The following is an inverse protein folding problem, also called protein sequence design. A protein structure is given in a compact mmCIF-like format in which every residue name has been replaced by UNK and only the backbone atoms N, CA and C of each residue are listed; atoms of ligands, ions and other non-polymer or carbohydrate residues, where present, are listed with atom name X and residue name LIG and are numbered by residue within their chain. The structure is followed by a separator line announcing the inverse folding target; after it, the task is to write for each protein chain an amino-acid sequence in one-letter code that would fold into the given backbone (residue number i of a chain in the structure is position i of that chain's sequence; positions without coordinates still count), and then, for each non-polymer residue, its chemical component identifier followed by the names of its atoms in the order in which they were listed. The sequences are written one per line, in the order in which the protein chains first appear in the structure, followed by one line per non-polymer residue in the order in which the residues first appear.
data_IF_102856935685
#
_entry.id   IF_102856935685
#
_cell.length_a   1.000
_cell.length_b   1.000
_cell.length_c   1.000
_cell.angle_alpha   90.00
_cell.angle_beta   90.00
_cell.angle_gamma   90.00
#
_symmetry.space_group_name_H-M   'P 1'
#
loop_
_entity.id
_entity.type
_entity.pdbx_description
1 polymer ?
#
# COMPACT_ATOMS: atom_id res chain seq x y z
N UNK A 1 35.06 -77.08 24.94
CA UNK A 1 34.32 -76.61 23.24
C UNK A 1 34.59 -75.59 22.92
N UNK A 2 35.05 -74.56 22.64
CA UNK A 2 34.65 -73.28 22.29
C UNK A 2 33.52 -72.74 22.57
N UNK A 3 33.85 -70.68 22.29
CA UNK A 3 35.03 -69.91 22.09
C UNK A 3 34.52 -68.54 22.48
N UNK A 4 35.58 -67.43 22.75
CA UNK A 4 35.88 -66.20 22.67
C UNK A 4 34.86 -65.21 22.67
N UNK A 5 34.89 -64.32 23.34
CA UNK A 5 35.61 -62.69 23.07
C UNK A 5 35.05 -62.15 21.63
N UNK A 6 34.38 -60.86 22.10
CA UNK A 6 34.71 -59.51 21.52
C UNK A 6 32.86 -58.68 20.75
N UNK A 7 33.16 -57.63 20.95
CA UNK A 7 32.37 -56.60 20.53
C UNK A 7 30.63 -56.49 21.03
N UNK A 8 30.44 -55.04 21.72
CA UNK A 8 30.87 -53.65 20.90
C UNK A 8 30.39 -52.77 21.85
N UNK A 9 31.27 -51.75 22.18
CA UNK A 9 30.98 -50.40 23.20
C UNK A 9 30.37 -49.46 22.48
N UNK A 10 29.32 -50.02 21.85
CA UNK A 10 28.96 -48.69 21.25
C UNK A 10 27.37 -48.04 21.33
N UNK A 11 27.01 -48.49 22.62
CA UNK A 11 26.00 -47.45 23.33
C UNK A 11 26.39 -46.34 24.35
N UNK A 12 27.38 -45.83 25.07
CA UNK A 12 27.86 -45.10 25.55
C UNK A 12 28.55 -44.14 24.77
N UNK A 13 28.35 -43.54 23.40
CA UNK A 13 29.04 -42.04 22.83
C UNK A 13 28.09 -41.55 22.03
N UNK A 14 26.28 -41.65 22.44
CA UNK A 14 25.21 -41.51 21.58
C UNK A 14 24.51 -40.49 23.02
N UNK A 15 24.67 -40.65 24.45
CA UNK A 15 24.47 -39.91 25.37
C UNK A 15 25.40 -38.61 25.57
N UNK A 16 26.56 -38.01 24.90
CA UNK A 16 27.31 -37.12 24.78
C UNK A 16 27.21 -36.20 24.04
N UNK A 17 26.55 -36.65 22.82
CA UNK A 17 27.04 -35.44 21.52
C UNK A 17 25.31 -34.82 21.57
N UNK A 18 24.42 -34.70 22.87
CA UNK A 18 23.25 -33.89 23.16
C UNK A 18 23.22 -33.18 24.00
N UNK A 19 24.86 -32.89 24.28
CA UNK A 19 24.71 -31.40 25.42
C UNK A 19 25.52 -30.33 24.99
N UNK A 20 26.21 -30.66 24.01
CA UNK A 20 27.37 -29.78 23.18
C UNK A 20 26.65 -29.08 21.51
N UNK A 21 25.19 -28.94 21.63
CA UNK A 21 24.56 -28.21 20.81
C UNK A 21 24.28 -26.76 21.18
N UNK A 22 25.15 -25.94 20.81
CA UNK A 22 25.99 -24.57 20.57
C UNK A 22 25.43 -23.36 21.41
N UNK A 23 25.23 -22.29 22.65
CA UNK A 23 25.06 -21.28 22.29
C UNK A 23 25.73 -20.71 20.97
N UNK A 24 24.89 -20.72 19.46
CA UNK A 24 24.71 -19.80 18.90
C UNK A 24 24.64 -18.22 19.11
N UNK A 25 25.66 -17.84 18.75
CA UNK A 25 25.08 -15.99 19.86
C UNK A 25 24.38 -15.63 18.64
N UNK A 26 23.41 -15.12 19.11
CA UNK A 26 22.05 -14.32 17.86
C UNK A 26 22.97 -13.43 17.62
N UNK A 27 22.79 -13.57 16.31
CA UNK A 27 23.55 -12.51 15.30
C UNK A 27 22.78 -11.43 15.39
N UNK A 28 22.90 -10.20 15.36
CA UNK A 28 22.27 -9.16 15.77
C UNK A 28 21.94 -9.23 14.29
N UNK A 29 20.74 -8.58 13.91
CA UNK A 29 19.47 -8.94 12.64
C UNK A 29 20.54 -8.06 11.67
N UNK A 30 20.57 -8.32 10.18
CA UNK A 30 20.98 -7.16 9.44
C UNK A 30 20.48 -6.27 9.71
N UNK A 31 21.54 -5.22 9.95
CA UNK A 31 20.96 -4.27 10.31
C UNK A 31 20.33 -3.65 8.67
N UNK A 32 19.73 -2.81 8.74
CA UNK A 32 18.37 -2.49 7.59
C UNK A 32 19.66 -1.66 6.64
N UNK A 33 19.94 -2.03 5.04
CA UNK A 33 20.73 -1.69 4.15
C UNK A 33 20.97 -0.02 4.51
N UNK A 34 21.65 0.74 5.08
CA UNK A 34 21.49 1.88 5.04
C UNK A 34 21.22 3.18 4.01
N UNK A 35 20.77 3.73 3.75
CA UNK A 35 20.32 4.34 2.45
C UNK A 35 21.51 4.94 2.41
N UNK A 36 21.93 4.91 0.37
CA UNK A 36 22.49 5.43 -0.21
C UNK A 36 23.36 6.62 0.83
N UNK A 37 24.59 6.87 0.46
CA UNK A 37 25.23 8.26 1.38
C UNK A 37 24.40 9.49 1.20
N UNK A 38 24.15 10.14 -0.10
CA UNK A 38 23.16 11.14 -0.47
C UNK A 38 21.60 11.22 0.12
N UNK A 39 21.59 10.46 1.36
CA UNK A 39 19.75 10.31 1.69
C UNK A 39 20.07 10.49 3.38
N UNK A 40 21.51 10.45 3.86
CA UNK A 40 21.45 10.81 5.36
C UNK A 40 21.28 12.21 5.65
N UNK A 41 20.18 12.26 6.24
CA UNK A 41 19.57 13.96 6.54
C UNK A 41 18.50 14.13 6.62
N UNK A 42 17.47 13.70 5.50
CA UNK A 42 16.13 13.98 5.33
C UNK A 42 15.25 14.24 6.43
N UNK A 43 14.77 15.17 6.31
CA UNK A 43 13.53 15.92 7.56
C UNK A 43 12.26 15.12 7.16
N UNK A 44 11.33 15.33 7.74
CA UNK A 44 9.61 15.00 7.64
C UNK A 44 9.24 15.97 6.49
N UNK A 45 9.50 16.57 5.68
CA UNK A 45 9.49 17.16 4.56
C UNK A 45 9.46 16.50 3.28
N UNK A 46 10.48 16.02 2.63
CA UNK A 46 11.17 15.62 2.00
C UNK A 46 10.25 14.54 1.29
N UNK A 47 9.68 14.52 -0.14
CA UNK A 47 8.82 13.86 -0.70
C UNK A 47 9.23 13.44 -2.06
N UNK A 48 10.40 13.91 -2.80
CA UNK A 48 11.29 13.25 -3.81
C UNK A 48 11.33 14.43 -4.40
N UNK A 49 11.37 14.38 -6.07
CA UNK A 49 11.88 15.49 -6.79
C UNK A 49 10.76 15.09 -8.27
N UNK A 50 9.89 16.00 -8.65
CA UNK A 50 9.22 16.11 -9.75
C UNK A 50 9.16 17.46 -10.59
N UNK A 51 9.48 16.80 -11.96
CA UNK A 51 9.56 18.03 -12.77
C UNK A 51 8.45 17.86 -14.16
N UNK A 52 7.45 18.91 -13.34
CA UNK A 52 5.94 19.32 -13.87
C UNK A 52 5.87 20.60 -14.52
N UNK A 53 6.15 21.35 -15.58
CA UNK A 53 6.01 22.65 -16.27
C UNK A 53 4.40 22.48 -16.52
N UNK A 54 4.06 23.91 -15.73
CA UNK A 54 2.56 24.16 -15.75
C UNK A 54 2.58 26.11 -16.23
N UNK A 55 1.74 25.97 -16.61
CA UNK A 55 1.04 27.67 -17.26
C UNK A 55 0.86 28.62 -16.33
N UNK A 56 0.78 28.10 -14.57
CA UNK A 56 0.60 28.67 -14.18
C UNK A 56 1.84 29.88 -13.66
N UNK A 57 1.52 30.72 -12.23
CA UNK A 57 2.08 31.62 -12.37
C UNK A 57 3.31 30.52 -11.76
N UNK A 58 5.07 31.70 -11.48
CA UNK A 58 6.26 30.96 -11.02
C UNK A 58 6.09 30.84 -9.16
N UNK A 59 5.30 31.57 -9.05
CA UNK A 59 4.49 30.88 -7.33
C UNK A 59 3.86 29.85 -7.40
N UNK A 60 3.03 29.98 -8.01
CA UNK A 60 1.72 28.53 -8.57
C UNK A 60 2.85 27.34 -8.86
N UNK A 61 3.44 27.44 -9.51
CA UNK A 61 4.47 26.37 -10.23
C UNK A 61 4.90 25.35 -8.68
N UNK A 62 5.06 25.78 -7.80
CA UNK A 62 6.25 25.55 -6.70
C UNK A 62 5.28 24.62 -6.17
N UNK A 63 4.05 25.22 -5.28
CA UNK A 63 3.44 24.27 -4.59
C UNK A 63 2.48 23.17 -5.68
N UNK A 64 2.24 23.56 -6.66
CA UNK A 64 1.63 22.88 -7.55
C UNK A 64 2.84 21.27 -7.80
N UNK A 65 4.07 21.60 -7.86
CA UNK A 65 5.28 20.51 -8.21
C UNK A 65 5.48 19.84 -7.03
N UNK A 66 5.00 20.55 -5.45
CA UNK A 66 4.91 19.87 -4.36
C UNK A 66 3.69 18.95 -4.44
N UNK A 67 2.57 19.08 -4.97
CA UNK A 67 1.22 18.51 -4.87
C UNK A 67 1.53 17.45 -5.76
N UNK A 68 1.98 17.36 -6.68
CA UNK A 68 2.11 16.19 -7.76
C UNK A 68 3.08 15.37 -7.11
N UNK A 69 4.56 15.93 -6.27
CA UNK A 69 5.07 14.86 -5.95
C UNK A 69 4.45 13.77 -4.36
N UNK A 70 3.58 14.55 -3.81
CA UNK A 70 2.48 13.74 -2.78
C UNK A 70 1.82 13.28 -2.91
N UNK A 71 1.07 13.49 -4.06
CA UNK A 71 0.05 13.27 -4.94
C UNK A 71 0.61 11.47 -5.47
N UNK A 72 1.84 11.47 -6.02
CA UNK A 72 2.67 10.20 -6.33
C UNK A 72 2.86 9.04 -5.34
N UNK A 73 3.03 9.61 -4.11
CA UNK A 73 2.85 9.16 -2.83
C UNK A 73 2.15 8.38 -1.69
N UNK A 74 0.42 8.78 -2.92
CA UNK A 74 -0.69 8.83 -2.03
C UNK A 74 -0.92 9.43 -0.75
N UNK A 75 -0.03 10.90 -0.69
CA UNK A 75 -0.39 11.62 0.41
C UNK A 75 -1.44 12.50 0.62
N UNK A 76 -2.89 12.29 0.08
CA UNK A 76 -3.69 13.09 -0.78
C UNK A 76 -4.09 13.95 0.25
N UNK A 77 -4.06 14.30 1.45
CA UNK A 77 -4.52 15.40 2.09
C UNK A 77 -3.85 16.85 2.18
N UNK A 78 -2.09 16.35 2.29
CA UNK A 78 -1.25 17.36 2.15
C UNK A 78 -1.28 17.63 0.33
N UNK A 79 -1.53 17.30 -0.48
CA UNK A 79 -1.06 16.98 -1.90
C UNK A 79 -2.39 18.05 -2.16
N UNK A 80 -3.92 18.02 -1.70
CA UNK A 80 -4.34 18.77 -2.07
C UNK A 80 -4.40 19.79 -1.24
N UNK A 81 -3.90 20.17 -0.07
CA UNK A 81 -3.58 21.67 0.34
C UNK A 81 -2.78 22.29 -0.32
N UNK A 82 -1.50 21.45 -1.12
CA UNK A 82 -0.72 22.11 -1.89
C UNK A 82 -1.47 22.86 -2.78
N UNK A 83 -2.06 21.84 -3.65
CA UNK A 83 -2.80 21.92 -4.91
C UNK A 83 -3.73 23.46 -4.44
N UNK A 84 -4.28 23.52 -3.48
CA UNK A 84 -5.08 25.03 -2.85
C UNK A 84 -4.41 26.02 -2.98
N UNK A 85 -2.74 25.40 -2.21
CA UNK A 85 -2.20 27.06 -2.09
C UNK A 85 -2.26 27.37 -3.13
N UNK A 86 -1.68 26.88 -3.98
CA UNK A 86 -1.59 27.12 -5.86
C UNK A 86 -2.67 27.88 -6.58
N UNK A 87 -3.76 27.30 -6.33
CA UNK A 87 -4.82 28.34 -6.31
C UNK A 87 -5.01 29.69 -5.63
N UNK A 88 -4.82 29.67 -4.64
CA UNK A 88 -4.85 31.05 -3.73
C UNK A 88 -3.47 32.05 -4.44
N UNK A 89 -2.44 31.21 -4.91
CA UNK A 89 -1.37 32.16 -5.50
C UNK A 89 -1.71 32.22 -6.99
N UNK A 90 -2.54 31.38 -7.72
CA UNK A 90 -2.49 31.34 -9.00
C UNK A 90 -4.28 30.89 -9.06
N UNK A 91 -5.19 31.93 -9.25
CA UNK A 91 -6.61 31.59 -9.03
C UNK A 91 -7.28 31.03 -10.81
N UNK A 92 -6.00 30.99 -11.69
CA UNK A 92 -6.34 30.99 -13.44
C UNK A 92 -5.64 29.97 -13.45
N UNK A 93 -4.68 29.23 -12.73
CA UNK A 93 -3.88 27.70 -12.56
C UNK A 93 -5.29 26.53 -12.87
N UNK A 94 -5.61 26.25 -13.99
CA UNK A 94 -6.75 25.15 -14.34
C UNK A 94 -6.08 23.60 -14.08
N UNK A 95 -5.07 23.67 -14.07
CA UNK A 95 -4.29 22.35 -13.58
C UNK A 95 -4.14 22.15 -12.00
N UNK A 96 -4.47 22.81 -11.44
CA UNK A 96 -4.44 22.81 -9.71
C UNK A 96 -5.82 22.05 -9.18
N UNK A 97 -6.65 22.22 -10.35
CA UNK A 97 -7.92 22.04 -9.53
C UNK A 97 -8.17 20.23 -10.50
N UNK A 98 -7.39 19.97 -11.57
CA UNK A 98 -7.28 18.87 -11.76
C UNK A 98 -5.82 17.84 -10.73
N UNK A 99 -4.90 18.58 -10.12
CA UNK A 99 -4.57 17.89 -8.58
C UNK A 99 -5.37 17.94 -8.10
N UNK A 100 -6.22 18.58 -7.56
CA UNK A 100 -7.18 18.23 -6.65
C UNK A 100 -8.06 17.02 -6.53
N UNK A 101 -8.53 16.90 -8.03
CA UNK A 101 -9.51 15.97 -8.71
C UNK A 101 -8.78 14.58 -8.60
N UNK A 102 -7.85 14.71 -9.16
CA UNK A 102 -6.62 13.65 -8.90
C UNK A 102 -6.52 12.71 -7.93
N UNK A 103 -6.28 13.52 -6.79
CA UNK A 103 -6.30 13.56 -5.16
C UNK A 103 -7.05 12.83 -4.35
N UNK A 104 -8.54 13.20 -5.27
CA UNK A 104 -9.78 12.36 -5.09
C UNK A 104 -10.10 11.63 -5.52
N UNK A 105 -9.51 10.35 -6.27
CA UNK A 105 -9.82 9.45 -6.40
C UNK A 105 -9.21 8.69 -6.03
N UNK A 106 -8.50 8.75 -4.86
CA UNK A 106 -8.12 7.56 -3.74
C UNK A 106 -7.06 6.43 -4.80
N UNK A 107 -7.32 6.14 -3.04
CA UNK A 107 -6.53 4.52 -3.41
C UNK A 107 -6.52 3.95 -5.00
N UNK A 108 -5.62 3.70 -6.19
CA UNK A 108 -6.47 3.29 -6.69
C UNK A 108 -7.22 1.76 -7.11
N UNK A 109 -7.63 1.08 -6.55
CA UNK A 109 -7.76 -0.20 -6.03
C UNK A 109 -9.08 -0.27 -5.43
N UNK A 110 -9.82 0.66 -4.89
CA UNK A 110 -10.94 0.81 -4.24
C UNK A 110 -11.62 1.84 -4.80
N UNK A 111 -13.51 1.73 -5.08
CA UNK A 111 -13.98 2.45 -4.94
C UNK A 111 -13.84 3.92 -4.33
N UNK A 112 -13.99 5.13 -4.97
CA UNK A 112 -14.04 6.15 -4.73
C UNK A 112 -15.32 6.69 -3.60
N UNK A 113 -15.57 6.99 -2.76
CA UNK A 113 -16.56 7.19 -1.69
C UNK A 113 -17.39 7.99 -2.19
N UNK A 114 -18.94 8.33 -2.24
CA UNK A 114 -19.75 9.44 -3.03
C UNK A 114 -19.20 10.80 -3.22
N UNK A 115 -19.25 10.80 -1.63
CA UNK A 115 -18.24 12.35 -1.34
C UNK A 115 -17.63 12.72 -1.84
N UNK A 116 -16.37 12.56 -1.62
CA UNK A 116 -14.71 12.17 -2.58
C UNK A 116 -15.12 12.91 -3.83
N UNK A 117 -16.19 11.42 -4.14
CA UNK A 117 -16.44 11.91 -5.74
C UNK A 117 -17.27 13.01 -6.65
N UNK A 118 -18.19 13.42 -5.58
CA UNK A 118 -18.49 15.01 -5.38
C UNK A 118 -18.20 15.83 -5.51
N UNK A 119 -17.39 15.53 -4.36
CA UNK A 119 -16.39 17.06 -4.57
C UNK A 119 -14.79 16.99 -5.56
N UNK A 120 -14.57 15.98 -6.13
CA UNK A 120 -14.01 15.52 -7.19
C UNK A 120 -14.47 16.43 -8.61
N UNK A 121 -15.87 16.36 -8.58
CA UNK A 121 -16.33 16.83 -9.71
C UNK A 121 -16.81 18.29 -9.54
N UNK A 122 -16.20 18.93 -8.67
CA UNK A 122 -16.49 20.21 -8.76
C UNK A 122 -15.36 21.17 -9.09
N UNK A 123 -14.20 20.44 -9.03
CA UNK A 123 -13.08 20.49 -9.26
C UNK A 123 -12.66 20.16 -10.62
N UNK A 124 -13.02 18.84 -11.39
CA UNK A 124 -13.13 18.75 -12.74
C UNK A 124 -13.62 20.23 -13.66
N UNK A 125 -15.31 20.22 -13.13
CA UNK A 125 -16.08 21.59 -13.08
C UNK A 125 -15.30 22.73 -13.79
N UNK A 126 -14.34 23.68 -12.78
CA UNK A 126 -13.54 24.41 -12.51
C UNK A 126 -12.43 24.33 -13.62
N UNK A 127 -11.74 23.08 -13.60
CA UNK A 127 -10.65 23.05 -14.60
C UNK A 127 -10.99 22.88 -15.88
N UNK A 128 -12.09 22.26 -16.81
CA UNK A 128 -12.80 22.07 -17.55
C UNK A 128 -13.38 23.62 -18.21
N UNK A 129 -13.90 24.23 -17.15
CA UNK A 129 -14.49 25.59 -17.51
C UNK A 129 -13.09 26.74 -17.57
N UNK A 130 -11.93 26.72 -16.74
CA UNK A 130 -10.77 27.61 -17.22
C UNK A 130 -10.12 27.40 -18.46
N UNK A 131 -10.20 26.02 -18.70
CA UNK A 131 -9.74 25.15 -19.83
C UNK A 131 -8.04 24.96 -19.48
N UNK A 132 -7.37 23.97 -19.75
CA UNK A 132 -6.06 24.00 -19.51
C UNK A 132 -4.97 24.87 -20.82
N UNK A 133 -4.11 25.89 -20.35
CA UNK A 133 -3.75 27.08 -20.86
C UNK A 133 -2.64 26.64 -22.14
N UNK A 134 -2.44 25.19 -21.79
CA UNK A 134 -1.58 24.75 -23.15
C UNK A 134 -2.08 23.38 -23.43
N UNK A 135 -1.86 22.54 -24.71
CA UNK A 135 -2.74 21.32 -24.97
C UNK A 135 -2.13 20.42 -24.22
N UNK A 136 -1.24 20.40 -23.60
CA UNK A 136 -0.66 19.55 -22.70
C UNK A 136 -1.33 19.55 -21.36
N UNK A 137 -1.74 20.74 -20.66
CA UNK A 137 -2.69 20.44 -19.76
C UNK A 137 -4.15 20.05 -19.80
N UNK A 138 -4.77 20.97 -21.07
CA UNK A 138 -5.86 20.16 -21.71
C UNK A 138 -6.00 18.76 -21.75
N UNK A 139 -5.18 17.95 -22.31
CA UNK A 139 -5.46 16.66 -22.13
C UNK A 139 -4.98 15.94 -20.84
N UNK A 140 -4.58 16.87 -19.93
CA UNK A 140 -4.54 16.07 -18.10
C UNK A 140 -5.86 16.23 -17.91
N UNK A 141 -6.42 17.67 -17.91
CA UNK A 141 -7.74 17.85 -17.48
C UNK A 141 -8.98 17.17 -18.40
N UNK A 142 -9.07 17.04 -19.24
CA UNK A 142 -9.49 16.13 -20.37
C UNK A 142 -9.67 14.39 -19.95
N UNK A 143 -8.56 13.98 -19.36
CA UNK A 143 -8.42 12.63 -18.69
C UNK A 143 -9.07 12.17 -17.82
N UNK A 144 -8.83 13.18 -16.48
CA UNK A 144 -9.52 13.07 -15.01
C UNK A 144 -11.05 13.10 -15.53
N UNK A 145 -11.57 13.86 -16.14
CA UNK A 145 -12.54 14.56 -16.97
C UNK A 145 -13.49 13.09 -17.24
N UNK A 146 -13.01 12.40 -18.29
CA UNK A 146 -13.67 11.30 -18.63
C UNK A 146 -13.57 10.02 -17.73
N UNK A 147 -12.63 10.16 -16.54
CA UNK A 147 -12.71 9.40 -15.03
C UNK A 147 -14.44 9.84 -14.61
N UNK A 148 -14.84 11.09 -14.44
CA UNK A 148 -15.61 11.64 -13.54
C UNK A 148 -16.50 11.83 -14.29
N UNK A 149 -16.97 11.57 -15.54
CA UNK A 149 -18.18 11.86 -16.65
C UNK A 149 -18.90 10.69 -16.40
N UNK A 150 -20.34 11.11 -16.46
CA UNK A 150 -21.89 10.08 -15.83
C UNK A 150 -21.02 9.09 -14.35
N UNK A 151 -20.75 9.69 -13.89
CA UNK A 151 -19.64 8.91 -12.81
C UNK A 151 -21.19 8.29 -11.89
N UNK A 152 -21.89 9.00 -11.65
CA UNK A 152 -23.21 8.10 -10.36
C UNK A 152 -23.60 7.26 -11.59
N UNK A 153 -23.45 6.56 -12.67
CA UNK A 153 -24.30 5.59 -13.47
C UNK A 153 -23.07 4.64 -14.27
N UNK A 154 -21.95 4.43 -13.91
CA UNK A 154 -21.05 3.83 -14.34
C UNK A 154 -20.02 3.37 -13.21
N UNK A 155 -19.77 1.41 -13.27
CA UNK A 155 -18.92 1.34 -12.64
C UNK A 155 -17.43 2.02 -12.33
N UNK A 156 -16.93 1.59 -11.25
CA UNK A 156 -15.35 2.44 -11.07
C UNK A 156 -14.42 1.32 -12.31
N UNK A 157 -15.03 0.39 -12.43
CA UNK A 157 -13.64 -0.27 -13.23
C UNK A 157 -14.23 0.77 -15.31
N UNK A 158 -15.22 0.91 -15.45
CA UNK A 158 -15.80 1.46 -16.30
C UNK A 158 -15.16 3.14 -16.93
N UNK A 159 -15.15 3.91 -15.47
CA UNK A 159 -14.32 4.94 -15.04
C UNK A 159 -13.13 5.09 -15.41
N UNK A 160 -12.51 4.15 -14.72
CA UNK A 160 -10.75 3.67 -14.86
C UNK A 160 -10.63 3.66 -16.11
N UNK A 161 -11.15 2.98 -16.97
CA UNK A 161 -10.68 2.35 -18.11
C UNK A 161 -10.59 3.51 -19.77
N UNK A 162 -11.68 4.85 -19.28
CA UNK A 162 -11.92 5.82 -19.80
C UNK A 162 -10.88 7.01 -19.25
N UNK A 163 -10.52 6.71 -17.94
CA UNK A 163 -9.59 7.46 -18.00
C UNK A 163 -7.96 6.77 -18.43
N UNK A 164 -7.76 5.28 -18.40
CA UNK A 164 -6.29 4.79 -19.12
C UNK A 164 -6.20 5.24 -20.24
N UNK A 165 -7.59 5.13 -21.29
CA UNK A 165 -7.83 5.66 -23.01
C UNK A 165 -7.77 7.03 -22.82
N UNK A 166 -7.80 8.06 -22.01
CA UNK A 166 -7.56 9.22 -22.27
C UNK A 166 -5.64 9.74 -21.97
N UNK A 167 -5.06 8.69 -20.98
CA UNK A 167 -3.96 8.89 -20.62
C UNK A 167 -3.05 8.10 -21.72
N UNK A 168 -3.55 7.02 -22.09
CA UNK A 168 -2.92 6.38 -23.56
C UNK A 168 -2.64 7.65 -24.80
N UNK A 169 -4.00 8.13 -25.06
CA UNK A 169 -4.14 9.43 -25.90
C UNK A 169 -3.10 9.71 -25.52
N UNK A 170 -2.97 10.85 -23.92
CA UNK A 170 -1.98 12.10 -24.00
C UNK A 170 -0.80 11.68 -24.30
N UNK A 171 -0.52 10.61 -23.75
CA UNK A 171 0.82 10.28 -24.01
C UNK A 171 1.07 9.92 -25.66
N UNK A 172 0.63 9.54 -26.80
CA UNK A 172 0.18 9.78 -27.74
C UNK A 172 0.85 11.07 -28.31
N UNK A 173 0.20 12.07 -28.40
CA UNK A 173 -0.03 13.41 -28.27
C UNK A 173 1.46 13.89 -27.74
N UNK A 174 1.84 13.58 -26.76
CA UNK A 174 2.91 14.16 -25.84
C UNK A 174 4.23 13.20 -25.54
N UNK A 175 4.46 12.35 -26.51
CA UNK A 175 6.04 11.39 -26.45
C UNK A 175 6.52 11.80 -25.73
N UNK A 176 7.28 12.85 -25.02
CA UNK A 176 8.40 13.67 -24.51
C UNK A 176 7.73 13.93 -23.03
N UNK A 177 6.35 13.61 -22.87
CA UNK A 177 6.13 14.57 -21.63
C UNK A 177 5.94 12.82 -20.30
N UNK A 178 7.24 13.06 -19.87
CA UNK A 178 7.82 12.02 -18.72
C UNK A 178 6.92 11.73 -17.70
N UNK A 179 5.62 12.73 -17.27
CA UNK A 179 4.57 12.73 -16.31
C UNK A 179 3.41 12.07 -16.67
N UNK A 180 3.24 12.28 -17.95
CA UNK A 180 2.15 11.57 -19.04
C UNK A 180 2.21 10.05 -18.78
N UNK A 181 3.76 9.82 -19.07
CA UNK A 181 4.11 8.35 -19.24
C UNK A 181 3.88 7.52 -17.42
N UNK A 182 4.28 8.36 -16.52
CA UNK A 182 4.54 7.83 -15.29
C UNK A 182 2.89 7.58 -15.01
N UNK A 183 1.40 8.56 -14.89
CA UNK A 183 0.53 8.56 -14.50
C UNK A 183 -0.01 7.77 -15.69
N UNK A 184 -0.09 7.52 -16.95
CA UNK A 184 -0.34 6.35 -17.96
C UNK A 184 -0.34 4.83 -16.97
N UNK A 185 1.51 4.74 -16.51
CA UNK A 185 1.55 3.29 -16.09
C UNK A 185 0.85 3.17 -15.00
N UNK A 186 0.35 4.06 -13.91
CA UNK A 186 -0.21 3.86 -12.82
C UNK A 186 -1.76 3.60 -13.38
N UNK A 187 -2.08 4.36 -14.67
CA UNK A 187 -4.06 4.09 -15.01
C UNK A 187 -4.10 2.52 -15.77
N UNK A 188 -2.15 2.01 -16.39
CA UNK A 188 -2.48 0.57 -16.69
C UNK A 188 -2.63 -0.23 -15.36
N UNK A 189 -1.90 0.38 -14.16
CA UNK A 189 -2.18 -0.59 -13.19
C UNK A 189 -3.36 -0.39 -12.27
N UNK A 190 -4.44 0.60 -12.48
CA UNK A 190 -5.62 0.54 -12.32
C UNK A 190 -6.45 -0.25 -12.01
N UNK A 191 -6.21 -0.28 -14.03
CA UNK A 191 -7.17 -1.32 -14.79
C UNK A 191 -6.38 -2.94 -14.82
N UNK A 192 -5.82 -2.90 -14.33
CA UNK A 192 -5.06 -4.70 -14.29
C UNK A 192 -6.10 -5.31 -13.60
N UNK A 193 -6.64 -6.70 -14.32
CA UNK A 193 -7.44 -7.55 -13.77
C UNK A 193 -6.59 -8.85 -12.95
N UNK A 194 -7.44 -9.39 -11.80
CA UNK A 194 -6.78 -10.00 -10.72
C UNK A 194 -7.05 -11.53 -11.57
N UNK A 195 -7.86 -12.06 -12.98
CA UNK A 195 -7.84 -13.11 -13.64
C UNK A 195 -6.88 -13.02 -14.79
N UNK A 196 -6.20 -11.83 -14.80
CA UNK A 196 -5.28 -11.84 -15.92
C UNK A 196 -3.62 -12.40 -15.37
N UNK A 197 -3.57 -13.63 -15.71
CA UNK A 197 -2.23 -14.40 -15.24
C UNK A 197 -0.94 -14.26 -15.86
N UNK A 198 -0.86 -13.41 -17.47
CA UNK A 198 -0.07 -13.39 -17.96
C UNK A 198 0.72 -12.08 -17.78
N UNK A 199 0.15 -11.22 -16.72
CA UNK A 199 0.23 -9.60 -16.24
C UNK A 199 0.43 -8.18 -16.85
N UNK A 200 -0.50 -8.54 -17.95
CA UNK A 200 -0.29 -7.78 -19.41
C UNK A 200 -0.15 -6.13 -18.97
N UNK A 201 -1.17 -5.31 -17.96
CA UNK A 201 -0.80 -4.11 -17.89
C UNK A 201 -0.02 -4.09 -16.92
N UNK A 202 0.84 -4.97 -16.15
CA UNK A 202 2.16 -4.85 -15.13
C UNK A 202 3.23 -4.96 -15.72
N UNK A 203 3.25 -5.64 -16.65
CA UNK A 203 4.63 -5.43 -17.81
C UNK A 203 4.53 -4.39 -18.25
N UNK A 204 3.31 -4.01 -18.98
CA UNK A 204 2.79 -2.48 -19.78
C UNK A 204 4.16 -1.68 -19.25
N UNK A 205 2.98 -1.44 -17.42
CA UNK A 205 3.73 -0.21 -16.77
C UNK A 205 5.20 -0.33 -16.32
N UNK A 206 5.78 -1.89 -16.00
CA UNK A 206 7.20 -1.95 -16.34
C UNK A 206 8.05 -1.22 -17.01
N UNK A 207 7.55 -1.94 -18.45
CA UNK A 207 8.50 -1.43 -19.41
C UNK A 207 8.49 0.33 -19.74
N UNK A 208 7.12 0.86 -19.31
CA UNK A 208 7.25 2.34 -19.42
C UNK A 208 8.12 3.38 -18.05
N UNK A 209 8.19 2.39 -17.02
CA UNK A 209 8.91 3.06 -15.68
C UNK A 209 10.45 2.46 -15.48
N UNK A 210 10.50 1.73 -16.10
CA UNK A 210 12.10 0.93 -16.08
C UNK A 210 13.41 2.04 -16.89
N UNK A 211 13.15 2.40 -18.13
CA UNK A 211 14.38 3.35 -18.17
C UNK A 211 13.89 4.11 -17.49
N UNK A 212 12.96 5.29 -17.38
CA UNK A 212 12.25 6.36 -16.56
C UNK A 212 13.50 6.53 -15.01
N UNK A 213 13.24 5.38 -14.50
CA UNK A 213 14.08 4.88 -13.11
C UNK A 213 14.92 5.56 -13.05
N UNK A 214 15.98 5.15 -13.82
CA UNK A 214 17.74 5.41 -14.55
C UNK A 214 17.81 6.53 -14.43
N UNK A 215 16.71 7.24 -15.23
CA UNK A 215 16.56 8.93 -15.52
C UNK A 215 16.76 10.10 -14.40
N UNK A 216 15.35 9.19 -13.78
CA UNK A 216 14.58 10.28 -12.60
C UNK A 216 15.09 9.24 -11.18
N UNK A 217 16.38 9.41 -10.44
CA UNK A 217 15.82 8.33 -9.61
C UNK A 217 15.45 8.88 -8.07
N UNK A 218 15.35 10.35 -8.23
CA UNK A 218 14.74 10.59 -7.24
C UNK A 218 13.36 10.78 -7.04
N UNK A 219 12.57 10.75 -8.52
CA UNK A 219 11.07 10.95 -8.56
C UNK A 219 10.29 9.62 -7.67
N UNK A 220 9.22 10.24 -6.89
CA UNK A 220 8.77 9.64 -5.69
C UNK A 220 8.03 8.50 -6.82
N UNK A 221 6.62 8.94 -8.02
CA UNK A 221 6.29 7.60 -8.34
C UNK A 221 6.63 7.00 -8.91
N UNK A 222 7.75 6.93 -9.78
CA UNK A 222 8.32 5.77 -10.35
C UNK A 222 9.01 4.48 -9.53
N UNK A 223 9.50 4.42 -8.71
CA UNK A 223 9.91 3.06 -8.02
C UNK A 223 8.59 3.12 -6.95
N UNK A 224 7.83 3.79 -7.01
CA UNK A 224 5.97 3.34 -6.02
C UNK A 224 5.75 2.31 -6.83
N UNK A 225 5.67 2.92 -8.32
CA UNK A 225 4.42 2.46 -9.22
C UNK A 225 4.98 1.11 -10.06
N UNK A 226 6.55 1.09 -9.67
CA UNK A 226 7.40 -0.08 -10.25
C UNK A 226 7.51 -1.38 -9.30
N UNK A 227 7.02 -0.72 -7.59
CA UNK A 227 6.46 -1.45 -6.69
C UNK A 227 5.30 -2.65 -7.14
N UNK A 228 4.52 -1.71 -7.48
CA UNK A 228 2.66 -1.94 -7.73
C UNK A 228 3.34 -2.81 -8.73
N UNK A 229 3.79 -2.48 -9.97
CA UNK A 229 3.92 -3.56 -11.10
C UNK A 229 4.46 -4.73 -10.98
N UNK A 230 5.07 -5.43 -10.02
CA UNK A 230 5.65 -6.33 -9.29
C UNK A 230 5.00 -7.02 -7.66
N UNK A 231 4.19 -6.26 -7.94
CA UNK A 231 3.15 -6.95 -6.32
C UNK A 231 2.57 -8.33 -6.57
N UNK A 232 3.34 -8.82 -6.92
CA UNK A 232 2.90 -10.44 -7.36
C UNK A 232 4.17 -11.27 -7.01
N UNK A 233 3.78 -12.30 -6.42
CA UNK A 233 4.75 -13.41 -6.59
C UNK A 233 5.55 -13.55 -7.92
N UNK A 234 5.03 -13.68 -8.65
CA UNK A 234 5.44 -14.25 -10.34
C UNK A 234 6.67 -12.67 -10.47
N UNK A 235 6.59 -11.85 -10.21
CA UNK A 235 7.32 -10.39 -10.80
C UNK A 235 7.85 -9.79 -9.50
N UNK A 236 7.90 -10.62 -8.36
CA UNK A 236 8.19 -9.42 -7.49
C UNK A 236 10.14 -9.68 -7.22
N UNK A 237 10.41 -10.18 -8.07
CA UNK A 237 11.96 -10.16 -8.27
C UNK A 237 12.31 -8.66 -8.66
N UNK A 238 11.49 -8.22 -10.08
CA UNK A 238 11.77 -6.83 -10.52
C UNK A 238 11.61 -5.38 -10.03
N UNK A 239 10.81 -5.79 -8.73
CA UNK A 239 10.61 -4.39 -7.98
C UNK A 239 11.44 -4.34 -6.77
N UNK A 240 12.62 -5.51 -6.68
CA UNK A 240 13.90 -5.25 -5.40
C UNK A 240 14.20 -3.83 -5.41
N UNK A 241 14.56 -3.34 -6.62
CA UNK A 241 15.49 -1.79 -6.98
C UNK A 241 14.79 -0.44 -6.10
N UNK A 242 13.62 -0.78 -6.62
CA UNK A 242 11.99 0.28 -6.44
C UNK A 242 12.42 0.13 -4.80
N UNK A 243 12.07 -0.93 -4.11
CA UNK A 243 11.62 -1.16 -3.14
C UNK A 243 12.78 -1.04 -2.33
N UNK A 244 13.97 -0.84 -2.23
CA UNK A 244 14.98 -0.49 -1.46
C UNK A 244 15.33 1.16 -1.62
N UNK A 245 14.76 1.69 -2.22
CA UNK A 245 15.36 3.14 -2.19
C UNK A 245 14.02 4.00 -2.07
N UNK A 246 12.68 3.71 -2.14
CA UNK A 246 11.55 4.52 -2.36
C UNK A 246 10.86 4.98 -1.15
N UNK A 247 11.03 4.01 0.35
CA UNK A 247 11.25 5.33 1.52
C UNK A 247 12.13 6.66 1.82
N UNK A 248 13.16 6.00 1.45
CA UNK A 248 14.20 7.23 1.21
C UNK A 248 14.10 7.97 0.82
N UNK A 249 12.84 8.11 -0.80
CA UNK A 249 12.77 9.12 -1.40
C UNK A 249 11.77 10.04 -0.94
N UNK A 250 10.80 9.09 -0.32
CA UNK A 250 9.79 10.39 0.32
C UNK A 250 9.59 9.79 1.60
N UNK A 251 10.69 10.02 2.62
CA UNK A 251 9.97 9.66 4.16
C UNK A 251 8.96 10.20 5.13
N UNK A 252 8.46 11.70 4.47
CA UNK A 252 7.44 12.39 5.25
C UNK A 252 5.97 11.33 4.98
N UNK A 253 5.86 10.55 3.53
CA UNK A 253 5.16 10.18 3.06
C UNK A 253 4.45 8.80 3.70
N UNK A 254 3.52 8.46 4.55
CA UNK A 254 3.52 7.46 5.18
C UNK A 254 3.34 5.75 4.15
N UNK A 255 2.60 6.22 3.46
CA UNK A 255 2.64 5.14 2.53
C UNK A 255 3.69 4.58 1.52
N UNK A 256 4.83 5.71 1.39
CA UNK A 256 5.87 5.39 0.97
C UNK A 256 6.90 4.40 2.13
N UNK A 257 6.49 4.85 3.34
CA UNK A 257 7.20 3.84 4.14
C UNK A 257 6.59 2.56 3.95
N UNK A 258 5.47 2.63 3.91
CA UNK A 258 4.86 1.19 3.68
C UNK A 258 5.44 0.57 2.46
N UNK A 259 5.42 1.20 1.61
CA UNK A 259 5.31 0.38 0.10
C UNK A 259 6.48 -0.54 0.04
N UNK A 260 7.64 -0.35 0.31
CA UNK A 260 8.72 -1.78 0.07
C UNK A 260 8.30 -2.93 0.65
N UNK A 261 7.17 -2.67 1.89
CA UNK A 261 6.72 -4.32 2.16
C UNK A 261 6.39 -5.20 1.32
N UNK A 262 5.44 -4.72 0.49
CA UNK A 262 4.67 -5.10 -0.49
C UNK A 262 6.06 -6.04 -1.21
N UNK A 263 7.21 -5.49 -1.60
CA UNK A 263 7.99 -6.72 -2.12
C UNK A 263 8.76 -7.27 -1.28
N UNK A 264 9.16 -6.81 -0.44
CA UNK A 264 9.78 -7.58 0.64
C UNK A 264 8.93 -9.01 1.44
N UNK A 265 7.74 -8.82 1.54
CA UNK A 265 6.85 -10.06 2.11
C UNK A 265 6.48 -11.28 0.62
N UNK A 266 6.73 -10.30 -0.24
CA UNK A 266 6.91 -11.35 -1.36
C UNK A 266 7.91 -12.17 -1.43
N UNK A 267 8.96 -11.85 -1.08
CA UNK A 267 10.62 -11.99 -1.50
C UNK A 267 10.60 -13.47 -0.11
N UNK A 268 10.00 -13.05 0.72
CA UNK A 268 10.13 -13.75 2.41
C UNK A 268 11.25 -12.83 3.24
N UNK A 269 11.56 -11.72 2.92
CA UNK A 269 12.39 -10.81 4.15
C UNK A 269 11.35 -10.10 4.95
N UNK A 270 11.36 -10.75 5.91
CA UNK A 270 10.08 -10.51 6.74
C UNK A 270 10.62 -9.56 7.61
N UNK A 271 11.77 -9.73 8.22
CA UNK A 271 12.39 -8.58 9.16
C UNK A 271 12.65 -7.03 8.56
N UNK A 272 12.91 -7.30 7.07
CA UNK A 272 13.01 -5.72 6.46
C UNK A 272 11.23 -5.10 5.82
N UNK A 273 9.80 -6.29 6.52
CA UNK A 273 8.94 -6.09 6.01
C UNK A 273 8.17 -5.30 7.12
N UNK A 274 8.99 -5.65 8.13
CA UNK A 274 7.99 -5.79 9.12
C UNK A 274 8.61 -4.35 9.92
N UNK A 275 10.14 -3.91 9.88
CA UNK A 275 10.61 -2.56 10.04
C UNK A 275 10.41 -1.49 8.89
N UNK A 276 10.07 -1.93 8.29
CA UNK A 276 9.30 -0.71 7.09
C UNK A 276 7.82 0.04 7.51
N UNK A 277 7.43 -1.49 7.96
CA UNK A 277 5.69 -1.25 8.20
C UNK A 277 5.55 -0.46 9.09
N UNK A 278 6.82 -0.57 10.74
CA UNK A 278 7.00 0.07 11.54
C UNK A 278 6.69 1.70 11.54
N UNK A 279 8.05 2.17 10.35
CA UNK A 279 8.21 3.48 10.21
C UNK A 279 6.88 4.02 9.60
N UNK A 280 5.85 3.01 8.61
CA UNK A 280 4.70 3.96 7.93
C UNK A 280 3.75 3.76 8.75
N UNK A 281 3.31 3.03 9.94
CA UNK A 281 2.53 2.86 10.95
C UNK A 281 2.82 4.26 12.38
N UNK A 282 4.10 4.58 12.32
CA UNK A 282 4.40 5.53 12.80
C UNK A 282 3.99 6.83 12.62
N UNK A 283 4.37 6.82 11.24
CA UNK A 283 3.87 8.35 10.53
C UNK A 283 2.53 8.54 10.24
N UNK A 284 1.90 7.73 9.78
CA UNK A 284 0.40 7.37 9.73
C UNK A 284 -0.41 8.08 10.80
N UNK A 285 0.15 7.54 12.07
CA UNK A 285 -0.46 7.75 13.12
C UNK A 285 -0.36 9.16 14.16
N UNK A 286 0.70 9.77 13.56
CA UNK A 286 1.26 11.24 13.60
C UNK A 286 0.81 12.58 12.38
N UNK A 287 -0.41 11.39 11.51
CA UNK A 287 -1.34 12.45 10.62
C UNK A 287 -2.86 12.52 11.94
N UNK A 288 -2.97 11.97 12.40
CA UNK A 288 -4.33 12.06 13.27
C UNK A 288 -4.15 13.26 13.87
N UNK A 289 -5.47 14.32 14.01
CA UNK A 289 -5.71 15.14 15.01
C UNK A 289 -5.46 15.11 16.15
N UNK A 290 -4.36 16.29 16.98
CA UNK A 290 -3.75 16.16 17.95
C UNK A 290 -4.88 15.76 19.24
N UNK A 291 -6.05 15.58 19.03
CA UNK A 291 -7.55 16.08 19.92
C UNK A 291 -7.92 14.78 19.25
N UNK A 292 -7.69 13.70 18.65
CA UNK A 292 -8.50 12.22 18.10
C UNK A 292 -8.42 11.86 19.45
N UNK A 293 -9.95 11.38 19.59
CA UNK A 293 -10.60 10.24 20.51
C UNK A 293 -8.90 9.08 20.59
N UNK A 294 -8.93 8.60 22.35
CA UNK A 294 -8.55 7.33 21.95
C UNK A 294 -9.18 6.17 21.15
N UNK A 295 -8.46 5.17 20.50
CA UNK A 295 -8.69 4.51 19.79
C UNK A 295 -8.75 5.08 18.44
N UNK A 296 -9.02 6.26 18.19
CA UNK A 296 -8.80 6.19 16.82
C UNK A 296 -7.61 5.86 15.33
N UNK A 297 -8.01 5.01 14.22
CA UNK A 297 -7.13 4.82 13.48
C UNK A 297 -7.08 5.50 12.11
N UNK A 298 -6.28 5.14 11.33
CA UNK A 298 -6.53 5.69 9.24
C UNK A 298 -6.03 4.43 8.59
N UNK A 299 -6.40 4.33 7.51
CA UNK A 299 -6.54 3.19 6.66
C UNK A 299 -4.85 3.01 6.70
N UNK A 300 -4.13 3.74 6.06
CA UNK A 300 -2.87 3.88 5.80
C UNK A 300 -1.75 3.07 7.66
N UNK A 301 -2.59 3.32 8.69
CA UNK A 301 -1.69 2.32 9.41
C UNK A 301 -2.11 0.99 9.61
N UNK A 302 -4.11 1.03 9.48
CA UNK A 302 -3.91 -0.89 9.59
C UNK A 302 -3.77 -1.29 8.26
N UNK A 303 -3.55 -0.71 7.45
CA UNK A 303 -2.98 -1.63 6.07
C UNK A 303 -1.36 -2.06 6.11
N UNK A 304 -0.59 -0.77 6.74
CA UNK A 304 0.77 -1.37 7.19
C UNK A 304 0.77 -2.21 8.69
N UNK A 305 0.04 -2.48 9.25
CA UNK A 305 -0.39 -3.32 10.90
C UNK A 305 -0.61 -4.44 9.82
N UNK A 306 -1.75 -5.08 8.65
CA UNK A 306 -1.80 -6.22 8.32
C UNK A 306 -0.82 -6.83 7.80
N UNK A 307 -0.01 -5.95 6.99
CA UNK A 307 1.91 -6.33 6.74
C UNK A 307 2.58 -6.79 8.03
N UNK A 308 2.41 -5.91 8.83
CA UNK A 308 3.49 -6.40 10.24
C UNK A 308 2.89 -7.80 11.07
N UNK A 309 1.45 -8.07 11.04
CA UNK A 309 0.93 -9.06 11.43
C UNK A 309 1.34 -10.21 10.86
N UNK A 310 1.74 -10.28 9.43
CA UNK A 310 2.03 -11.52 8.55
C UNK A 310 3.47 -11.42 9.12
N UNK A 311 4.52 -11.08 8.78
CA UNK A 311 6.15 -10.45 9.13
C UNK A 311 6.09 -11.39 10.39
N UNK A 312 5.35 -10.67 11.36
CA UNK A 312 5.50 -11.11 12.75
C UNK A 312 5.53 -12.56 12.97
N UNK A 313 4.35 -13.56 12.60
CA UNK A 313 3.47 -14.57 12.67
C UNK A 313 4.85 -15.19 11.47
N UNK A 314 5.32 -15.08 10.48
CA UNK A 314 6.38 -15.82 9.40
C UNK A 314 7.83 -15.68 10.71
N UNK A 315 8.01 -14.65 11.07
CA UNK A 315 9.53 -14.77 12.20
C UNK A 315 9.07 -15.95 13.52
N UNK A 316 7.33 -15.92 13.71
CA UNK A 316 7.37 -16.91 14.77
C UNK A 316 7.72 -15.63 16.52
N UNK A 317 7.20 -14.70 15.78
CA UNK A 317 7.33 -13.31 16.84
C UNK A 317 5.55 -13.32 17.32
N UNK A 318 5.58 -14.15 18.15
CA UNK A 318 3.86 -14.58 18.49
C UNK A 318 3.59 -13.61 19.53
N UNK A 319 4.57 -13.15 20.37
CA UNK A 319 4.47 -12.09 21.48
C UNK A 319 4.09 -10.46 21.18
N UNK A 320 4.70 -10.12 19.66
CA UNK A 320 4.56 -9.00 19.40
C UNK A 320 3.27 -8.77 18.07
N UNK A 321 3.21 -10.16 17.68
CA UNK A 321 2.04 -10.24 16.85
C UNK A 321 0.88 -9.96 18.19
N UNK A 322 0.69 -10.77 19.28
CA UNK A 322 -0.25 -10.34 20.38
C UNK A 322 -0.14 -8.97 20.04
N UNK A 323 0.73 -8.27 20.73
CA UNK A 323 0.74 -6.37 21.38
C UNK A 323 0.15 -6.29 20.31
N UNK A 324 0.31 -6.18 18.86
CA UNK A 324 -0.95 -5.67 17.34
C UNK A 324 -1.95 -6.32 17.05
N UNK A 325 -2.25 -7.52 17.83
CA UNK A 325 -3.68 -7.80 18.00
C UNK A 325 -4.43 -6.79 19.34
N UNK A 326 -3.99 -6.81 19.79
CA UNK A 326 -4.34 -6.19 21.23
C UNK A 326 -4.69 -4.40 20.75
N UNK A 327 -3.41 -3.70 20.55
CA UNK A 327 -3.69 -3.03 19.49
C UNK A 327 -5.04 -2.50 18.55
N UNK A 328 -5.30 -3.29 17.91
CA UNK A 328 -5.98 -3.56 16.59
C UNK A 328 -7.80 -3.49 17.40
N UNK A 329 -7.56 -4.80 18.73
CA UNK A 329 -8.82 -5.11 19.63
C UNK A 329 -9.68 -3.58 20.11
N UNK A 330 -8.52 -2.77 20.55
CA UNK A 330 -8.95 -1.45 20.89
C UNK A 330 -9.00 -0.12 19.82
N UNK A 331 -9.15 -0.20 18.84
CA UNK A 331 -9.95 0.88 17.56
C UNK A 331 -11.57 0.80 18.23
N UNK A 332 -11.75 1.86 18.11
CA UNK A 332 -12.94 2.39 18.10
C UNK A 332 -13.69 3.30 17.33
N UNK A 333 -12.82 3.48 16.46
CA UNK A 333 -12.83 4.48 14.76
C UNK A 333 -11.86 4.19 13.92
N UNK A 334 -12.47 4.02 12.92
CA UNK A 334 -11.12 3.44 11.87
C UNK A 334 -11.84 4.38 10.77
N UNK A 335 -11.04 4.76 9.77
CA UNK A 335 -11.07 5.28 8.34
C UNK A 335 -11.94 4.62 7.24
N UNK A 336 -12.85 4.25 7.04
CA UNK A 336 -13.99 3.62 5.90
C UNK A 336 -13.75 3.55 4.49
N UNK A 337 -12.55 2.29 4.33
CA UNK A 337 -12.18 1.86 3.02
C UNK A 337 -11.36 0.44 2.87
N UNK A 338 -11.46 -0.21 2.03
CA UNK A 338 -10.88 -1.15 2.02
C UNK A 338 -9.99 -1.98 2.63
N UNK A 339 -8.86 -1.15 2.54
CA UNK A 339 -7.86 -1.57 3.37
C UNK A 339 -7.91 -1.88 4.98
N UNK A 340 -8.83 -0.78 5.41
CA UNK A 340 -8.95 -0.98 6.68
C UNK A 340 -9.88 -1.96 7.01
N UNK A 341 -11.12 -2.15 6.10
CA UNK A 341 -11.55 -4.06 5.95
C UNK A 341 -11.31 -4.90 6.29
N UNK A 342 -10.21 -4.89 5.14
CA UNK A 342 -9.78 -6.13 5.04
C UNK A 342 -8.87 -6.66 5.53
N UNK A 343 -7.72 -4.87 6.64
CA UNK A 343 -6.90 -5.24 7.67
C UNK A 343 -7.48 -5.69 9.29
N UNK A 344 -8.78 -5.14 9.48
CA UNK A 344 -9.76 -5.33 10.22
C UNK A 344 -10.36 -6.77 10.72
N UNK A 345 -10.15 -7.28 9.42
CA UNK A 345 -10.86 -9.18 9.44
C UNK A 345 -9.63 -10.31 9.25
N UNK A 346 -8.52 -9.14 8.71
CA UNK A 346 -7.53 -10.41 8.27
C UNK A 346 -6.23 -10.66 9.19
N UNK A 347 -6.17 -9.60 10.02
CA UNK A 347 -5.35 -9.62 11.58
C UNK A 347 -5.74 -10.80 12.14
N UNK A 348 -6.59 -10.33 13.04
CA UNK A 348 -7.32 -11.71 13.77
C UNK A 348 -7.51 -13.07 13.50
N UNK A 349 -7.75 -12.78 12.38
CA UNK A 349 -7.91 -14.03 11.60
C UNK A 349 -6.90 -15.14 11.63
N UNK A 350 -5.76 -13.99 11.30
CA UNK A 350 -4.22 -14.71 10.79
C UNK A 350 -3.67 -15.37 12.00
N UNK A 351 -3.83 -14.13 12.58
CA UNK A 351 -3.19 -14.45 14.27
C UNK A 351 -3.67 -15.62 14.88
N UNK A 352 -5.02 -16.09 14.98
CA UNK A 352 -5.53 -17.46 15.37
C UNK A 352 -5.07 -18.85 14.66
N UNK A 353 -5.23 -18.49 13.07
CA UNK A 353 -5.06 -19.46 12.19
C UNK A 353 -3.80 -20.03 12.32
N UNK A 354 -2.82 -18.90 11.84
CA UNK A 354 -1.35 -19.56 11.84
C UNK A 354 -0.87 -20.32 13.15
N UNK A 355 -1.29 -19.99 14.16
CA UNK A 355 -1.05 -21.09 15.61
C UNK A 355 -1.78 -21.78 15.75
N UNK A 356 -2.97 -22.31 15.05
CA UNK A 356 -3.64 -23.15 15.08
C UNK A 356 -4.75 -23.08 16.17
N UNK A 357 -4.70 -21.99 16.65
CA UNK A 357 -5.47 -21.61 17.93
C UNK A 357 -7.26 -21.85 17.71
N UNK A 358 -7.66 -23.35 17.53
CA UNK A 358 -8.89 -23.39 16.60
C UNK A 358 -10.55 -22.92 17.56
N UNK A 359 -10.20 -23.13 18.68
CA UNK A 359 -11.06 -22.55 19.90
C UNK A 359 -11.05 -20.77 19.66
N UNK A 360 -10.25 -20.14 19.76
CA UNK A 360 -10.40 -18.59 19.64
C UNK A 360 -10.50 -18.75 18.02
N UNK A 361 -10.43 -19.37 17.06
CA UNK A 361 -10.69 -18.95 15.62
C UNK A 361 -12.42 -19.00 15.96
N UNK A 362 -12.54 -20.20 16.38
CA UNK A 362 -14.25 -20.16 16.53
C UNK A 362 -15.29 -19.46 17.04
N UNK A 363 -14.65 -18.58 18.08
CA UNK A 363 -14.76 -17.15 18.58
C UNK A 363 -14.84 -16.06 18.09
N UNK A 364 -14.27 -15.63 17.03
CA UNK A 364 -13.74 -14.52 16.34
C UNK A 364 -15.32 -13.86 16.04
N UNK A 365 -15.18 -12.21 15.98
CA UNK A 365 -16.53 -11.47 15.93
C UNK A 365 -15.89 -10.52 15.27
N UNK A 366 -16.43 -9.76 14.33
CA UNK A 366 -16.60 -8.50 13.58
C UNK A 366 -16.42 -7.62 14.68
N UNK A 367 -15.44 -6.85 14.20
CA UNK A 367 -14.78 -5.34 15.36
C UNK A 367 -14.10 -4.42 14.30
N UNK A 368 -14.60 -2.67 14.91
CA UNK A 368 -15.50 -2.56 16.18
C UNK A 368 -16.64 -2.44 15.27
N UNK A 369 -17.24 -2.44 16.15
CA UNK A 369 -18.92 -2.52 15.71
C UNK A 369 -19.55 -1.03 15.08
N UNK A 370 -18.61 -0.22 15.44
CA UNK A 370 -18.74 1.12 14.77
C UNK A 370 -18.03 1.22 12.81
N UNK A 371 -18.19 0.24 12.35
CA UNK A 371 -17.30 0.01 11.68
C UNK A 371 -18.15 -0.16 10.56
N UNK A 372 -18.70 0.44 9.34
CA UNK A 372 -19.39 -0.27 8.26
C UNK A 372 -19.16 -1.52 7.67
N UNK A 373 -19.24 -2.44 8.28
CA UNK A 373 -19.19 -3.86 7.63
C UNK A 373 -19.57 -4.12 6.35
N UNK A 374 -20.92 -3.89 6.74
CA UNK A 374 -22.10 -4.05 5.20
C UNK A 374 -21.55 -3.67 3.77
N UNK A 375 -20.73 -2.80 4.00
CA UNK A 375 -20.31 -2.08 2.88
C UNK A 375 -19.22 -2.90 2.26
N UNK A 376 -18.53 -4.34 3.33
CA UNK A 376 -17.16 -5.14 2.46
C UNK A 376 -17.54 -6.51 2.88
N UNK A 377 -18.58 -6.91 2.46
CA UNK A 377 -18.54 -8.39 2.26
C UNK A 377 -17.53 -9.73 1.96
N UNK A 378 -16.96 -8.91 1.19
CA UNK A 378 -15.97 -9.64 1.22
C UNK A 378 -14.83 -9.38 2.65
N UNK A 379 -14.74 -8.57 3.23
CA UNK A 379 -13.50 -8.64 4.24
C UNK A 379 -14.41 -9.46 5.31
N UNK A 380 -16.03 -9.29 5.97
CA UNK A 380 -16.18 -9.84 6.57
C UNK A 380 -16.08 -11.63 6.40
N UNK A 381 -15.90 -12.10 5.22
CA UNK A 381 -16.08 -13.22 4.37
C UNK A 381 -14.92 -13.67 5.56
N UNK A 382 -13.71 -13.28 5.40
CA UNK A 382 -12.26 -13.62 5.86
C UNK A 382 -12.66 -14.22 7.07
N UNK A 383 -13.45 -13.48 7.80
CA UNK A 383 -13.48 -13.81 9.65
C UNK A 383 -14.59 -14.74 9.37
N UNK A 384 -15.85 -14.90 8.44
CA UNK A 384 -16.81 -15.95 8.48
C UNK A 384 -15.78 -17.48 8.19
N UNK A 385 -15.02 -17.65 7.34
CA UNK A 385 -13.81 -18.56 7.32
C UNK A 385 -13.29 -19.19 8.07
N UNK A 386 -12.50 -18.19 8.67
CA UNK A 386 -11.51 -18.37 10.02
C UNK A 386 -12.56 -19.06 11.10
N UNK A 387 -13.54 -18.63 11.21
CA UNK A 387 -14.73 -18.77 12.47
C UNK A 387 -14.93 -20.13 11.89
N UNK A 388 -15.63 -20.59 10.92
CA UNK A 388 -15.94 -22.14 10.57
C UNK A 388 -14.91 -22.83 10.52
N UNK A 389 -14.04 -22.97 9.55
CA UNK A 389 -12.43 -23.47 9.90
C UNK A 389 -11.96 -23.97 11.36
N UNK A 390 -12.32 -22.61 12.31
CA UNK A 390 -12.09 -22.97 13.71
C UNK A 390 -12.68 -23.75 14.39
N UNK A 391 -14.23 -23.84 14.41
CA UNK A 391 -15.45 -24.44 14.40
C UNK A 391 -14.96 -26.14 14.04
N UNK A 392 -14.90 -26.46 12.65
CA UNK A 392 -14.93 -27.62 12.09
C UNK A 392 -13.75 -28.37 12.61
N UNK A 393 -12.23 -27.71 13.04
CA UNK A 393 -11.19 -28.00 13.77
C UNK A 393 -11.19 -28.30 15.38
N UNK A 394 -12.69 -28.02 15.76
CA UNK A 394 -12.68 -27.99 17.54
C UNK A 394 -13.89 -29.03 17.12
N UNK A 395 -14.58 -29.43 16.07
CA UNK A 395 -15.00 -30.35 16.54
C UNK A 395 -16.98 -29.86 16.51
N UNK A 396 -17.01 -28.79 16.39
CA UNK A 396 -18.38 -27.53 16.77
C UNK A 396 -18.68 -27.64 15.29
N UNK A 397 -19.51 -28.63 15.31
CA UNK A 397 -20.23 -28.70 13.65
C UNK A 397 -21.60 -28.00 13.51
N UNK A 398 -21.65 -27.37 14.63
CA UNK A 398 -23.28 -26.27 14.57
C UNK A 398 -22.29 -24.74 14.14
N UNK A 399 -21.69 -24.80 14.61
CA UNK A 399 -20.89 -23.10 14.10
C UNK A 399 -20.45 -23.07 12.74
N UNK A 400 -19.83 -24.45 12.61
CA UNK A 400 -19.11 -24.67 11.70
C UNK A 400 -20.45 -24.61 10.54
N UNK A 401 -21.58 -24.99 10.62
CA UNK A 401 -22.61 -25.08 9.24
C UNK A 401 -23.26 -23.87 9.31
N UNK A 402 -23.02 -22.95 10.78
CA UNK A 402 -23.37 -21.50 10.65
C UNK A 402 -22.77 -20.44 9.80
N UNK A 403 -21.42 -21.10 10.01
CA UNK A 403 -20.27 -20.18 9.09
C UNK A 403 -20.45 -20.73 7.59
N UNK A 404 -21.85 -20.24 6.96
CA UNK A 404 -21.68 -20.65 5.32
C UNK A 404 -22.04 -18.98 4.84
#
# INVERSE_FOLDING_TARGET
MKSQKYLSQWWLLLLIFVLLAGCVPLQPAPEAAAPPSDMQGLTADVIGTVDFPTSCSAEAQAEFTRGVALLHSFYFPPAISSFESALDLDPTCAIAHWGIAMSRLGIPWSPTPDDAVAAAKVNVEQAVALGGQTEREQAYIDAIAAFYDNADGQAFGERAKAYETAMAQLVQDFPDDTEGKIFYALALLITGTPPDKDYTNQRMATAILDPLFSALPHHPGIPHYLIHSHDVPALAEGGMDAALVYAAIAPAAPHAQHMPSHIFSRRGLWHESVASNQVGVQAAKGMLPADAPAGTTNEDALHAQDYMMYGYLQLAQDSEAKALLDEINAITQAGGGFGSAYALAAMPARYVLERKAWDEAAALTLSPDSFAWDRFPHAEAILVFARGLGAARAGDVETANAAN
#
